data_IF_539892055403
#
_entry.id   IF_539892055403
#
_cell.length_a   1.000
_cell.length_b   1.000
_cell.length_c   1.000
_cell.angle_alpha   90.00
_cell.angle_beta   90.00
_cell.angle_gamma   90.00
#
_symmetry.space_group_name_H-M   'P 1'
#
loop_
_entity.id
_entity.type
_entity.pdbx_description
1 polymer ?
#
# COMPACT_ATOMS: atom_id res chain seq x y z
N UNK A 1 -25.00 6.80 18.30
CA UNK A 1 -25.21 6.25 16.68
C UNK A 1 -24.04 5.44 16.63
N UNK A 2 -24.16 3.96 16.22
CA UNK A 2 -22.83 3.45 14.92
C UNK A 2 -21.94 4.68 14.63
N UNK A 3 -21.06 5.07 14.37
CA UNK A 3 -20.51 5.54 13.61
C UNK A 3 -20.52 4.89 11.85
N UNK A 4 -20.81 6.07 10.94
CA UNK A 4 -20.80 5.77 9.57
C UNK A 4 -19.63 5.55 8.77
N UNK A 5 -19.07 4.55 8.31
CA UNK A 5 -17.63 4.07 7.40
C UNK A 5 -18.15 4.34 5.96
N UNK A 6 -17.64 5.05 5.18
CA UNK A 6 -17.40 4.81 3.71
C UNK A 6 -15.74 4.69 3.14
N UNK A 7 -16.26 3.47 2.60
CA UNK A 7 -14.78 2.90 1.91
C UNK A 7 -14.81 2.82 0.27
N UNK A 8 -13.74 3.22 -0.06
CA UNK A 8 -13.64 2.88 -1.23
C UNK A 8 -12.21 2.04 -1.86
N UNK A 9 -12.66 1.13 -2.84
CA UNK A 9 -11.27 0.34 -2.79
C UNK A 9 -11.71 -1.06 -2.41
N UNK A 10 -12.38 -1.64 -1.64
CA UNK A 10 -12.17 -2.41 -0.72
C UNK A 10 -12.44 -3.74 -1.10
N UNK A 11 -12.56 -4.34 -2.65
CA UNK A 11 -11.85 -4.79 -3.54
C UNK A 11 -10.19 -5.07 -4.49
N UNK A 12 -9.88 -4.44 -3.61
CA UNK A 12 -8.27 -3.86 -3.75
C UNK A 12 -7.54 -4.31 -2.59
N UNK A 13 -6.11 -4.41 -2.84
CA UNK A 13 -5.44 -5.63 -1.87
C UNK A 13 -5.68 -4.63 -1.19
N UNK A 14 -5.05 -3.06 -0.65
CA UNK A 14 -5.32 -2.22 0.43
C UNK A 14 -6.03 -2.55 1.38
N UNK A 15 -7.35 -2.35 0.41
CA UNK A 15 -9.06 -1.94 0.99
C UNK A 15 -9.42 -2.87 1.53
N UNK A 16 -9.29 -4.40 0.62
CA UNK A 16 -9.61 -5.39 1.14
C UNK A 16 -9.28 -6.01 2.39
N UNK A 17 -7.94 -5.80 2.95
CA UNK A 17 -7.36 -5.70 4.31
C UNK A 17 -7.75 -4.87 4.80
N UNK A 18 -8.05 -3.63 5.02
CA UNK A 18 -8.44 -2.27 5.53
C UNK A 18 -9.94 -3.18 5.89
N UNK A 19 -10.91 -3.54 4.67
CA UNK A 19 -11.64 -3.95 5.22
C UNK A 19 -12.22 -5.06 6.27
N UNK A 20 -11.62 -5.97 5.84
CA UNK A 20 -11.29 -7.16 6.61
C UNK A 20 -11.31 -6.83 8.56
N UNK A 21 -10.11 -5.87 8.56
CA UNK A 21 -9.55 -5.66 9.62
C UNK A 21 -11.20 -4.82 10.55
N UNK A 22 -11.44 -3.31 10.10
CA UNK A 22 -12.09 -2.54 10.20
C UNK A 22 -13.75 -3.61 10.68
N UNK A 23 -14.16 -4.34 9.70
CA UNK A 23 -15.04 -4.81 10.05
C UNK A 23 -15.33 -6.06 11.12
N UNK A 24 -14.12 -6.88 11.20
CA UNK A 24 -14.09 -7.81 12.87
C UNK A 24 -13.96 -7.34 13.78
N UNK A 25 -12.69 -5.95 14.14
CA UNK A 25 -12.18 -5.20 15.19
C UNK A 25 -13.65 -4.68 15.92
N UNK A 26 -14.43 -3.79 14.62
CA UNK A 26 -15.51 -2.72 15.18
C UNK A 26 -17.20 -3.35 14.30
N UNK A 27 -16.83 -4.62 14.50
CA UNK A 27 -18.71 -5.31 14.11
C UNK A 27 -19.64 -4.52 14.66
N UNK A 28 -19.89 -3.59 15.27
CA UNK A 28 -20.74 -2.15 15.95
C UNK A 28 -20.58 -1.04 14.68
N UNK A 29 -19.81 -1.18 14.12
CA UNK A 29 -19.29 0.54 12.85
C UNK A 29 -20.45 0.12 11.88
N UNK A 30 -20.85 1.17 11.14
CA UNK A 30 -21.78 1.08 9.82
C UNK A 30 -20.81 1.26 8.38
N UNK A 31 -20.64 0.05 8.23
CA UNK A 31 -19.89 0.46 6.53
C UNK A 31 -20.60 0.20 5.59
N UNK A 32 -20.14 0.86 5.09
CA UNK A 32 -20.82 0.85 3.52
C UNK A 32 -19.69 1.33 2.39
N UNK A 33 -19.46 0.38 1.41
CA UNK A 33 -18.52 -0.18 0.74
C UNK A 33 -18.46 0.25 -1.02
N UNK A 34 -18.26 1.54 -1.36
CA UNK A 34 -18.56 1.39 -3.02
C UNK A 34 -17.63 0.47 -3.70
N UNK A 35 -18.33 -0.09 -4.49
CA UNK A 35 -17.88 -1.64 -5.79
C UNK A 35 -18.43 -1.46 -7.01
N UNK A 36 -17.65 -1.58 -7.41
CA UNK A 36 -17.57 -1.42 -9.42
C UNK A 36 -18.42 -2.20 -10.05
N UNK A 37 -18.24 -3.70 -9.68
CA UNK A 37 -18.99 -4.69 -10.59
C UNK A 37 -19.64 -5.60 -9.63
N UNK A 38 -20.46 -6.03 -10.37
CA UNK A 38 -21.69 -7.23 -9.51
C UNK A 38 -20.65 -8.38 -8.91
N UNK A 39 -19.71 -9.18 -10.10
CA UNK A 39 -19.23 -9.78 -9.34
C UNK A 39 -18.47 -9.81 -8.48
N UNK A 40 -17.92 -8.70 -8.08
CA UNK A 40 -17.60 -8.24 -6.85
C UNK A 40 -18.13 -8.19 -5.53
N UNK A 41 -19.27 -7.71 -6.01
CA UNK A 41 -20.29 -7.75 -4.88
C UNK A 41 -20.85 -8.60 -4.16
N UNK A 42 -21.11 -9.98 -5.11
CA UNK A 42 -20.92 -11.14 -4.13
C UNK A 42 -19.88 -11.79 -3.32
N UNK A 43 -18.92 -11.40 -3.84
CA UNK A 43 -17.85 -11.26 -2.96
C UNK A 43 -18.09 -10.79 -1.55
N UNK A 44 -18.03 -10.07 -1.27
CA UNK A 44 -17.67 -8.46 -0.42
C UNK A 44 -18.90 -9.02 0.52
N UNK A 45 -20.11 -9.64 -0.55
CA UNK A 45 -21.41 -9.69 0.89
C UNK A 45 -21.79 -10.88 0.93
N UNK A 46 -20.90 -11.92 0.88
CA UNK A 46 -20.59 -13.30 0.91
C UNK A 46 -19.69 -13.04 2.20
N UNK A 47 -18.87 -12.83 2.45
CA UNK A 47 -17.49 -12.85 3.27
C UNK A 47 -18.31 -12.17 4.51
N UNK A 48 -18.96 -10.06 4.06
CA UNK A 48 -19.37 -9.72 5.27
C UNK A 48 -20.90 -9.03 5.02
N UNK A 49 -21.19 -9.62 5.38
CA UNK A 49 -22.97 -9.55 5.44
C UNK A 49 -23.63 -8.39 5.51
N UNK A 50 -22.53 -7.70 7.01
CA UNK A 50 -23.38 -6.34 7.65
C UNK A 50 -22.99 -5.30 6.72
N UNK A 51 -21.96 -5.34 5.92
CA UNK A 51 -21.17 -4.05 4.65
C UNK A 51 -22.67 -4.11 4.16
N UNK A 52 -23.08 -2.93 4.13
CA UNK A 52 -23.58 -1.77 2.86
C UNK A 52 -22.98 -1.60 1.48
N UNK A 53 -23.43 -2.52 0.61
CA UNK A 53 -22.72 -2.43 -0.96
C UNK A 53 -23.27 -1.35 -1.90
N UNK A 54 -22.61 0.00 -2.18
CA UNK A 54 -23.15 0.98 -2.49
C UNK A 54 -22.41 0.42 -4.54
N UNK A 55 -23.13 0.25 -5.29
CA UNK A 55 -22.39 -0.42 -6.72
C UNK A 55 -22.27 0.86 -7.51
N UNK A 56 -21.05 0.96 -8.02
CA UNK A 56 -21.03 2.63 -8.75
C UNK A 56 -19.08 2.24 -8.22
N UNK A 57 -18.88 3.36 -9.43
CA UNK A 57 -17.79 3.85 -9.89
C UNK A 57 -16.94 5.12 -9.31
N UNK A 58 -15.81 5.59 -9.54
CA UNK A 58 -15.46 6.71 -8.90
C UNK A 58 -15.48 7.42 -9.65
N UNK A 59 -16.38 7.66 -11.19
CA UNK A 59 -16.50 8.53 -11.89
C UNK A 59 -18.02 9.14 -11.73
N UNK A 60 -18.47 8.17 -10.69
CA UNK A 60 -19.78 8.58 -9.95
C UNK A 60 -19.51 9.62 -9.41
N UNK A 61 -19.51 11.08 -9.31
CA UNK A 61 -19.77 12.25 -8.43
C UNK A 61 -20.54 11.94 -7.15
N UNK A 62 -21.92 11.90 -8.05
CA UNK A 62 -23.57 12.35 -7.38
C UNK A 62 -23.40 10.98 -6.28
N UNK A 63 -22.98 9.72 -6.77
CA UNK A 63 -22.61 8.51 -5.65
C UNK A 63 -22.10 8.78 -4.56
N UNK A 64 -20.51 9.63 -4.73
CA UNK A 64 -19.63 9.84 -3.63
C UNK A 64 -19.80 11.27 -2.76
N UNK A 65 -20.86 11.88 -3.41
CA UNK A 65 -20.71 12.97 -2.71
C UNK A 65 -21.97 12.64 -1.76
N UNK A 66 -23.02 12.02 -2.13
CA UNK A 66 -24.01 11.37 -1.25
C UNK A 66 -23.74 10.28 0.00
N UNK A 67 -22.54 9.25 -0.39
CA UNK A 67 -22.33 8.45 0.29
C UNK A 67 -21.42 9.20 1.16
N UNK A 68 -20.39 10.24 1.03
CA UNK A 68 -19.48 10.99 1.93
C UNK A 68 -20.57 11.71 2.68
N UNK A 69 -21.19 12.67 2.22
CA UNK A 69 -21.73 13.54 2.89
C UNK A 69 -22.77 13.25 3.99
N UNK A 70 -22.76 11.44 4.35
CA UNK A 70 -23.52 10.18 5.11
C UNK A 70 -23.04 10.14 5.88
N UNK A 71 -21.79 9.97 5.80
CA UNK A 71 -20.59 8.78 6.40
C UNK A 71 -19.94 9.85 7.79
N UNK A 72 -19.67 9.66 8.58
CA UNK A 72 -18.57 10.22 9.50
C UNK A 72 -16.95 9.90 9.25
N UNK A 73 -16.92 9.07 8.62
CA UNK A 73 -15.58 8.63 8.46
C UNK A 73 -15.48 8.37 6.90
N UNK A 74 -14.59 8.99 5.98
CA UNK A 74 -14.27 8.51 4.17
C UNK A 74 -12.81 7.45 4.41
N UNK A 75 -12.78 6.41 3.74
CA UNK A 75 -11.59 5.67 3.95
C UNK A 75 -11.15 5.37 2.31
N UNK A 76 -10.52 6.05 1.49
CA UNK A 76 -9.80 5.95 0.33
C UNK A 76 -9.04 5.19 -0.03
N UNK A 77 -8.91 4.14 -0.61
CA UNK A 77 -8.00 3.46 -1.10
C UNK A 77 -8.29 2.28 -2.65
N UNK A 78 -8.85 3.45 -3.44
CA UNK A 78 -9.11 3.27 -4.51
C UNK A 78 -8.52 3.28 -5.54
N UNK A 79 -7.09 3.80 -5.57
CA UNK A 79 -6.33 4.23 -6.28
C UNK A 79 -5.10 4.45 -5.55
N UNK A 80 -3.93 3.60 -5.82
CA UNK A 80 -3.12 2.81 -5.11
C UNK A 80 -1.65 2.55 -5.80
N UNK A 81 -2.15 2.71 -7.11
CA UNK A 81 -1.26 2.43 -8.52
C UNK A 81 -0.94 2.97 -9.19
N UNK A 82 0.24 2.99 -9.69
CA UNK A 82 1.00 4.24 -10.13
C UNK A 82 1.67 3.95 -11.38
N UNK A 83 1.50 4.79 -12.56
CA UNK A 83 2.19 4.54 -13.46
C UNK A 83 2.51 6.38 -14.32
N UNK A 84 4.37 6.55 -14.26
CA UNK A 84 4.87 7.44 -15.36
C UNK A 84 5.53 8.44 -14.37
N UNK A 85 7.37 8.22 -14.82
CA UNK A 85 7.75 9.33 -14.79
C UNK A 85 9.42 8.74 -14.83
N UNK A 86 10.27 9.75 -15.57
CA UNK A 86 11.35 9.54 -16.28
C UNK A 86 12.23 9.12 -14.76
N UNK A 87 12.89 7.71 -15.43
CA UNK A 87 13.75 7.42 -14.01
C UNK A 87 14.87 7.61 -14.46
N UNK A 88 15.87 8.44 -13.59
CA UNK A 88 17.10 8.97 -13.42
C UNK A 88 17.90 7.24 -13.80
N UNK A 89 19.33 7.59 -12.71
CA UNK A 89 20.18 6.56 -13.11
C UNK A 89 19.54 5.04 -12.16
N UNK A 90 19.56 4.02 -12.53
CA UNK A 90 18.85 2.67 -12.19
C UNK A 90 19.67 1.74 -11.17
N UNK A 91 19.25 1.17 -10.54
CA UNK A 91 20.07 0.45 -9.36
C UNK A 91 20.85 0.80 -8.50
N UNK A 92 21.50 2.24 -8.63
CA UNK A 92 22.19 2.75 -7.52
C UNK A 92 21.86 3.20 -5.79
N UNK A 93 22.53 3.58 -5.17
CA UNK A 93 22.28 4.32 -3.73
C UNK A 93 22.12 6.12 -3.69
N UNK A 94 20.97 6.13 -2.81
CA UNK A 94 20.83 7.58 -2.88
C UNK A 94 20.34 7.56 -1.30
N UNK A 95 21.75 8.31 -0.33
CA UNK A 95 20.97 8.99 0.66
C UNK A 95 19.76 9.60 1.11
N UNK A 96 19.25 10.24 0.46
CA UNK A 96 17.97 11.01 0.71
C UNK A 96 16.72 10.02 1.39
N UNK A 97 16.63 10.61 2.62
CA UNK A 97 15.71 10.18 3.25
C UNK A 97 14.24 11.40 3.77
N UNK A 98 13.25 10.65 3.76
CA UNK A 98 12.30 11.78 4.35
C UNK A 98 11.18 11.18 5.29
N UNK A 99 11.20 12.03 6.22
CA UNK A 99 10.86 12.36 7.19
C UNK A 99 9.43 12.49 8.00
N UNK A 100 8.61 11.76 8.50
CA UNK A 100 7.31 12.36 8.49
C UNK A 100 7.08 12.99 9.83
N UNK A 101 7.92 13.16 10.57
CA UNK A 101 8.09 13.83 11.82
C UNK A 101 8.64 15.23 11.99
N UNK A 102 10.23 14.97 11.74
CA UNK A 102 10.44 16.45 11.78
C UNK A 102 10.43 17.58 10.13
N UNK A 103 10.55 16.65 8.93
CA UNK A 103 11.03 16.48 7.91
C UNK A 103 9.43 17.03 7.19
N UNK A 104 8.02 16.78 7.87
CA UNK A 104 6.43 16.82 7.22
C UNK A 104 6.53 17.58 6.33
N UNK A 105 7.24 18.94 6.37
CA UNK A 105 7.10 20.07 4.88
C UNK A 105 7.73 19.60 3.36
N UNK A 106 8.54 19.00 4.13
CA UNK A 106 9.10 17.63 2.67
C UNK A 106 8.49 16.71 1.78
N UNK A 107 7.56 16.98 2.63
CA UNK A 107 6.77 15.73 2.14
C UNK A 107 5.46 16.54 1.31
N UNK A 108 4.76 17.42 2.82
CA UNK A 108 3.41 18.27 1.88
C UNK A 108 4.02 19.64 1.08
N UNK A 109 4.83 19.73 0.73
CA UNK A 109 5.84 20.05 -0.30
C UNK A 109 6.61 19.82 -1.05
N UNK A 110 6.28 18.62 -1.72
CA UNK A 110 6.60 18.42 -3.10
C UNK A 110 6.39 18.62 -4.31
N UNK A 111 7.01 19.08 -5.38
CA UNK A 111 6.68 19.51 -6.50
C UNK A 111 5.73 18.59 -7.41
N UNK A 112 4.86 19.54 -8.10
CA UNK A 112 3.56 18.89 -8.53
C UNK A 112 3.87 18.10 -9.72
N UNK A 113 4.42 18.11 -10.07
CA UNK A 113 5.01 16.73 -10.82
C UNK A 113 5.58 15.59 -10.34
N UNK A 114 5.58 15.74 -8.90
CA UNK A 114 5.70 14.55 -7.91
C UNK A 114 4.92 13.37 -7.85
N UNK A 115 5.05 12.29 -7.90
CA UNK A 115 3.97 11.58 -8.25
C UNK A 115 2.80 11.36 -6.88
N UNK A 116 1.96 11.03 -6.91
CA UNK A 116 0.36 11.55 -6.48
C UNK A 116 0.16 12.94 -5.94
N UNK A 117 1.01 13.74 -6.34
CA UNK A 117 0.88 15.12 -5.43
C UNK A 117 -0.52 15.76 -5.83
N UNK A 118 -0.83 15.52 -7.12
CA UNK A 118 -1.82 16.33 -7.32
C UNK A 118 -3.24 15.95 -6.75
N UNK A 119 -3.29 14.45 -6.42
CA UNK A 119 -4.06 14.03 -5.13
C UNK A 119 -3.70 14.74 -3.81
N UNK A 120 -2.93 14.13 -3.45
CA UNK A 120 -1.97 14.62 -2.19
C UNK A 120 -2.33 16.86 -1.79
N UNK A 121 -2.50 17.25 -2.72
CA UNK A 121 -2.59 18.91 -2.51
C UNK A 121 -4.36 18.53 -1.95
N UNK A 122 -5.12 18.23 -2.99
CA UNK A 122 -6.62 17.84 -2.47
C UNK A 122 -7.10 17.33 -1.15
N UNK A 123 -6.17 16.72 -0.58
CA UNK A 123 -6.28 16.32 0.58
C UNK A 123 -5.61 16.70 1.57
N UNK A 124 -4.97 17.42 1.36
CA UNK A 124 -3.76 18.12 2.53
C UNK A 124 -4.85 19.30 2.47
N UNK A 125 -5.16 20.15 2.07
CA UNK A 125 -5.84 21.80 0.80
C UNK A 125 -7.22 21.41 2.08
N UNK A 126 -7.98 19.93 1.43
CA UNK A 126 -8.74 19.97 2.46
C UNK A 126 -8.78 20.18 4.40
N UNK A 127 -7.67 19.53 4.19
CA UNK A 127 -7.41 19.31 5.63
C UNK A 127 -6.55 21.01 6.37
N UNK A 128 -6.58 21.65 5.78
CA UNK A 128 -5.45 23.05 5.96
C UNK A 128 -6.64 24.50 6.19
N UNK A 129 -5.91 25.49 6.39
CA UNK A 129 -7.17 26.78 6.54
C UNK A 129 -8.17 26.19 7.14
N UNK A 130 -9.48 27.66 6.46
CA UNK A 130 -10.78 27.37 7.00
C UNK A 130 -11.46 26.20 6.90
N UNK A 131 -11.36 25.39 6.11
CA UNK A 131 -11.75 23.86 5.82
C UNK A 131 -11.18 22.83 6.62
N UNK A 132 -10.21 23.30 7.32
CA UNK A 132 -9.93 22.21 8.56
C UNK A 132 -10.94 22.22 9.15
N UNK A 133 -11.58 23.27 9.95
CA UNK A 133 -12.77 23.32 10.76
C UNK A 133 -13.78 21.88 10.05
N UNK A 134 -13.68 22.38 9.17
CA UNK A 134 -15.10 21.10 8.52
C UNK A 134 -14.58 19.64 8.26
N UNK A 135 -13.51 19.61 8.00
CA UNK A 135 -12.91 18.34 7.72
C UNK A 135 -11.30 17.99 8.07
N UNK A 136 -11.10 16.90 8.80
CA UNK A 136 -9.52 16.78 8.96
C UNK A 136 -9.43 15.63 7.96
N UNK A 137 -8.18 15.56 7.86
CA UNK A 137 -7.70 14.42 6.98
C UNK A 137 -6.44 14.14 7.16
N UNK A 138 -6.14 12.74 6.81
CA UNK A 138 -4.81 12.15 7.02
C UNK A 138 -4.49 11.71 5.84
N UNK A 139 -3.11 11.41 4.99
CA UNK A 139 -2.73 11.07 3.75
C UNK A 139 -2.05 9.83 4.33
N UNK A 140 -2.27 8.68 4.22
CA UNK A 140 -1.36 7.26 4.62
C UNK A 140 -0.71 6.79 3.37
N UNK A 141 1.01 6.94 3.40
CA UNK A 141 1.56 6.67 2.40
C UNK A 141 2.71 5.52 3.04
N UNK A 142 2.32 4.15 2.51
CA UNK A 142 3.19 3.59 2.99
C UNK A 142 3.95 3.24 1.46
N UNK A 143 5.39 2.04 1.97
CA UNK A 143 6.30 2.16 0.93
C UNK A 143 5.68 0.74 0.04
N UNK A 144 7.15 0.01 0.19
CA UNK A 144 6.51 -1.25 -0.79
C UNK A 144 5.68 -1.95 0.32
N UNK A 145 4.77 -2.54 -0.32
CA UNK A 145 3.77 -3.49 0.56
C UNK A 145 3.81 -4.63 0.59
N UNK A 146 3.76 -5.73 1.30
CA UNK A 146 3.80 -7.39 1.25
C UNK A 146 2.86 -8.30 2.09
N UNK A 147 3.08 -9.68 1.98
CA UNK A 147 2.24 -10.36 3.28
C UNK A 147 1.58 -11.03 2.00
N UNK A 148 0.37 -11.94 2.47
CA UNK A 148 -0.56 -12.29 2.02
C UNK A 148 -1.98 -11.74 2.26
N UNK A 149 -2.89 -10.75 1.49
CA UNK A 149 -4.52 -9.62 1.89
C UNK A 149 -5.24 -10.87 2.36
N UNK A 150 -5.63 -10.35 3.39
CA UNK A 150 -6.88 -11.04 3.91
C UNK A 150 -8.78 -10.37 3.28
N UNK A 151 -8.89 -9.88 2.13
CA UNK A 151 -9.67 -9.06 1.39
C UNK A 151 -10.49 -10.27 1.11
N UNK A 152 -11.55 -10.13 0.57
CA UNK A 152 -12.20 -11.44 -0.57
C UNK A 152 -12.28 -11.64 -1.63
N UNK A 153 -11.29 -10.52 -2.52
CA UNK A 153 -11.16 -9.88 -4.23
C UNK A 153 -9.82 -10.52 -4.36
N UNK A 154 -9.01 -8.91 -3.88
CA UNK A 154 -7.35 -9.30 -4.35
C UNK A 154 -6.67 -9.74 -2.77
N UNK A 155 -5.86 -10.43 -2.99
CA UNK A 155 -5.24 -10.86 -2.06
C UNK A 155 -3.62 -10.73 -2.15
N UNK A 156 -3.42 -10.90 -3.81
CA UNK A 156 -1.97 -10.55 -4.24
C UNK A 156 -1.14 -9.36 -4.55
N UNK A 157 -0.01 -9.25 -3.70
CA UNK A 157 0.87 -7.77 -4.05
C UNK A 157 1.42 -7.73 -5.18
N UNK A 158 2.39 -6.80 -5.64
CA UNK A 158 2.78 -6.24 -6.64
C UNK A 158 4.58 -6.77 -6.66
N UNK A 159 4.95 -5.60 -6.29
CA UNK A 159 6.33 -5.49 -6.70
C UNK A 159 7.51 -7.27 -5.96
N UNK A 160 7.20 -7.18 -4.94
CA UNK A 160 7.65 -8.70 -4.79
C UNK A 160 7.68 -10.04 -4.97
N UNK A 161 6.01 -9.94 -5.85
CA UNK A 161 5.40 -11.21 -5.98
C UNK A 161 5.64 -11.24 -7.55
N UNK A 162 5.78 -10.00 -8.44
CA UNK A 162 6.24 -10.42 -9.54
C UNK A 162 7.98 -10.16 -9.80
N UNK A 163 8.62 -10.10 -8.78
CA UNK A 163 9.67 -10.72 -8.85
C UNK A 163 10.23 -12.51 -8.70
N UNK A 164 8.92 -12.48 -7.59
CA UNK A 164 8.91 -14.19 -7.38
C UNK A 164 8.35 -14.38 -8.86
N UNK A 165 7.66 -14.25 -9.67
CA UNK A 165 6.84 -14.32 -10.68
C UNK A 165 8.14 -14.33 -11.58
N UNK A 166 8.58 -13.58 -11.95
CA UNK A 166 10.08 -13.49 -12.85
C UNK A 166 11.00 -14.48 -12.38
N UNK A 167 11.34 -14.81 -11.12
CA UNK A 167 12.34 -15.91 -10.92
C UNK A 167 11.66 -16.99 -11.53
N UNK A 168 10.74 -17.07 -10.96
CA UNK A 168 10.08 -18.67 -10.71
C UNK A 168 9.93 -19.16 -12.99
N UNK A 169 9.53 -18.16 -13.52
CA UNK A 169 9.07 -17.96 -15.02
C UNK A 169 10.67 -17.93 -15.97
N UNK A 170 11.48 -17.04 -15.63
CA UNK A 170 12.43 -16.57 -16.09
C UNK A 170 13.42 -17.64 -15.84
N UNK A 171 13.52 -18.21 -14.60
CA UNK A 171 14.60 -19.20 -14.39
C UNK A 171 16.17 -17.99 -14.30
N UNK A 172 16.17 -16.79 -13.63
CA UNK A 172 17.56 -16.53 -13.31
C UNK A 172 17.07 -15.29 -12.33
N UNK A 173 18.25 -14.87 -11.38
CA UNK A 173 17.92 -13.31 -10.39
C UNK A 173 18.06 -12.01 -11.09
N UNK A 174 16.91 -11.25 -11.19
CA UNK A 174 16.85 -10.10 -12.19
C UNK A 174 17.57 -9.27 -11.01
N UNK A 175 18.86 -8.02 -11.43
CA UNK A 175 19.56 -7.15 -11.03
C UNK A 175 19.10 -5.93 -11.97
N UNK A 176 18.88 -4.97 -11.36
CA UNK A 176 18.87 -3.71 -12.24
C UNK A 176 19.76 -2.78 -11.40
N UNK A 177 21.11 -2.54 -12.72
CA UNK A 177 21.56 -1.31 -12.48
C UNK A 177 22.42 -1.66 -11.75
N UNK A 178 23.59 -1.28 -10.23
CA UNK A 178 24.35 -1.69 -9.94
C UNK A 178 23.92 -2.37 -8.29
N UNK A 179 22.21 -2.46 -8.52
CA UNK A 179 21.55 -3.83 -7.37
C UNK A 179 21.70 -3.08 -6.18
N UNK A 180 22.11 -1.85 -5.46
CA UNK A 180 22.19 -1.17 -4.99
C UNK A 180 20.81 -0.40 -4.28
N UNK A 181 19.85 -0.25 -5.23
CA UNK A 181 18.66 0.58 -4.75
C UNK A 181 17.89 0.23 -4.19
N UNK A 182 17.57 0.90 -2.76
CA UNK A 182 16.79 0.56 -1.30
C UNK A 182 15.34 1.07 -1.08
N UNK A 183 14.54 0.29 -0.77
CA UNK A 183 13.18 0.67 -0.77
C UNK A 183 12.50 0.37 1.25
N UNK A 184 11.76 0.91 1.44
CA UNK A 184 10.78 0.61 2.96
C UNK A 184 10.05 -0.51 2.74
N UNK A 185 10.19 -1.07 3.83
CA UNK A 185 8.75 -2.08 3.22
C UNK A 185 7.96 -2.28 4.60
N UNK A 186 6.27 -2.66 4.13
CA UNK A 186 5.53 -2.80 5.08
C UNK A 186 4.42 -3.70 4.62
N UNK A 187 4.38 -4.81 5.79
CA UNK A 187 3.22 -5.93 5.75
C UNK A 187 1.72 -5.26 5.56
N UNK A 188 1.03 -5.88 4.72
CA UNK A 188 -0.39 -5.54 4.92
C UNK A 188 -1.24 -5.08 5.44
N UNK A 189 -1.34 -6.65 6.63
CA UNK A 189 -1.83 -6.49 7.87
C UNK A 189 -1.67 -5.24 8.86
N UNK A 190 -0.53 -4.73 8.85
CA UNK A 190 0.50 -4.17 9.83
C UNK A 190 -0.23 -2.26 8.87
N UNK A 191 -0.14 -2.56 8.02
CA UNK A 191 -0.79 -1.19 7.25
C UNK A 191 -2.11 -1.05 7.29
N UNK A 192 -2.96 -2.08 7.47
CA UNK A 192 -4.43 -1.73 7.85
C UNK A 192 -4.51 -1.29 9.31
N UNK A 193 -4.15 -1.88 10.15
CA UNK A 193 -4.03 -1.58 11.58
C UNK A 193 -3.85 -0.19 11.65
N UNK A 194 -2.99 0.69 10.93
CA UNK A 194 -3.21 1.79 11.18
C UNK A 194 -4.65 2.67 10.86
N UNK A 195 -4.98 2.10 9.38
CA UNK A 195 -6.63 3.14 9.06
C UNK A 195 -7.54 2.37 10.35
N UNK A 196 -7.47 1.04 11.17
CA UNK A 196 -8.28 0.96 12.35
C UNK A 196 -8.02 2.32 13.58
N UNK A 197 -6.76 2.42 13.55
CA UNK A 197 -6.05 3.35 14.58
C UNK A 197 -6.62 4.74 14.02
N UNK A 198 -6.22 5.06 13.00
CA UNK A 198 -7.02 6.83 12.60
C UNK A 198 -8.23 7.10 12.64
N UNK A 199 -9.42 5.18 12.10
CA UNK A 199 -11.08 5.32 12.46
C UNK A 199 -11.30 5.14 14.11
N UNK A 200 -10.72 4.75 14.73
CA UNK A 200 -10.63 4.83 15.99
C UNK A 200 -10.38 6.18 16.65
N UNK A 201 -9.42 6.89 16.52
CA UNK A 201 -9.22 8.27 16.33
C UNK A 201 -10.01 9.08 16.33
N UNK A 202 -10.61 9.25 15.30
CA UNK A 202 -11.60 9.86 14.83
C UNK A 202 -12.83 9.58 15.20
N UNK A 203 -13.46 8.65 15.60
CA UNK A 203 -14.38 8.14 15.99
C UNK A 203 -14.31 8.66 17.74
N UNK A 204 -13.54 8.30 18.12
CA UNK A 204 -12.93 8.91 19.69
C UNK A 204 -13.22 10.83 19.62
N UNK A 205 -12.87 11.28 18.29
CA UNK A 205 -12.45 12.75 18.20
C UNK A 205 -11.33 13.54 18.76
N UNK A 206 -10.57 12.26 18.90
CA UNK A 206 -9.39 12.77 18.68
C UNK A 206 -8.95 13.78 17.91
N UNK A 207 -8.49 15.30 18.30
CA UNK A 207 -8.61 16.10 17.21
C UNK A 207 -6.84 17.00 17.05
N UNK A 208 -6.09 16.09 17.94
CA UNK A 208 -4.33 15.78 17.66
C UNK A 208 -4.48 16.69 16.42
N UNK A 209 -3.67 17.69 16.15
CA UNK A 209 -3.11 18.77 14.87
C UNK A 209 -1.86 17.63 14.55
N UNK A 210 -1.44 16.93 15.60
CA UNK A 210 -0.04 15.89 15.49
C UNK A 210 -0.37 14.64 14.13
N UNK A 211 -2.02 14.37 14.62
CA UNK A 211 -2.88 13.41 13.41
C UNK A 211 -3.37 13.74 12.39
N UNK A 212 -3.80 15.16 11.93
CA UNK A 212 -4.55 15.78 11.21
C UNK A 212 -4.48 16.86 10.14
N UNK A 213 -4.68 16.83 9.28
CA UNK A 213 -4.45 18.34 8.16
C UNK A 213 -3.02 18.61 7.92
N UNK A 214 -2.55 19.70 7.72
CA UNK A 214 -0.91 19.63 7.68
C UNK A 214 0.19 18.83 8.27
N UNK A 215 0.13 17.94 9.31
CA UNK A 215 0.71 17.39 9.71
C UNK A 215 0.33 15.59 9.70
N UNK A 216 -0.59 15.55 9.53
CA UNK A 216 -1.80 14.06 8.83
C UNK A 216 -0.81 13.75 7.84
N UNK A 217 0.17 13.75 7.28
CA UNK A 217 1.06 12.52 6.59
C UNK A 217 1.48 11.97 7.36
N UNK A 218 1.66 10.37 7.23
CA UNK A 218 1.95 9.48 7.87
C UNK A 218 2.77 8.34 6.72
N UNK A 219 3.80 8.53 6.64
CA UNK A 219 4.94 7.17 6.59
C UNK A 219 4.67 5.77 7.00
N UNK A 220 4.29 4.91 6.29
CA UNK A 220 3.62 3.23 7.31
C UNK A 220 4.97 2.60 6.38
N UNK A 221 5.92 2.63 7.61
CA UNK A 221 7.13 1.68 7.31
C UNK A 221 7.58 0.67 8.18
N UNK A 222 7.77 -0.28 7.91
CA UNK A 222 8.58 -1.54 9.18
C UNK A 222 9.49 -2.44 8.89
N UNK A 223 10.59 -1.32 8.09
CA UNK A 223 11.60 -2.24 7.90
C UNK A 223 11.96 -1.66 6.32
N UNK A 224 13.68 -1.91 5.88
CA UNK A 224 14.34 -1.29 4.51
C UNK A 224 14.90 -2.60 4.06
N UNK A 225 14.80 -2.61 2.76
CA UNK A 225 15.61 -3.50 1.90
C UNK A 225 16.46 -3.41 0.50
N UNK A 226 17.52 -3.91 0.24
CA UNK A 226 18.18 -3.73 -0.90
C UNK A 226 16.92 -4.28 -2.07
N UNK A 227 16.66 -4.20 -3.05
CA UNK A 227 16.33 -4.87 -4.15
C UNK A 227 17.37 -6.10 -5.09
N UNK A 228 18.47 -6.18 -5.04
CA UNK A 228 19.27 -6.93 -5.27
C UNK A 228 19.12 -8.76 -4.42
N UNK A 229 19.53 -8.24 -3.29
CA UNK A 229 19.64 -9.02 -2.04
C UNK A 229 18.19 -9.83 -1.62
N UNK A 230 17.04 -8.99 -1.92
CA UNK A 230 15.82 -9.85 -1.86
C UNK A 230 15.65 -10.68 -3.26
N UNK A 231 15.83 -9.96 -4.69
CA UNK A 231 16.02 -10.91 -5.51
C UNK A 231 17.06 -12.50 -5.15
N UNK A 232 18.11 -12.36 -4.36
CA UNK A 232 18.94 -13.65 -4.00
C UNK A 232 18.45 -14.49 -3.29
N UNK A 233 17.92 -13.26 -2.44
CA UNK A 233 17.00 -14.70 -1.40
C UNK A 233 16.29 -14.87 -2.01
N UNK A 234 15.24 -14.50 -2.83
CA UNK A 234 14.09 -15.37 -3.40
C UNK A 234 14.61 -16.42 -4.66
N UNK A 235 15.63 -16.15 -5.16
CA UNK A 235 16.11 -17.50 -6.24
C UNK A 235 16.83 -18.09 -4.89
N UNK A 236 17.34 -17.76 -4.38
CA UNK A 236 18.26 -18.85 -3.30
C UNK A 236 17.11 -20.29 -2.64
N UNK A 237 15.81 -19.70 -2.38
CA UNK A 237 14.63 -19.89 -1.74
C UNK A 237 14.29 -20.90 -2.64
N UNK A 238 13.77 -20.44 -3.78
CA UNK A 238 13.13 -20.73 -4.91
C UNK A 238 13.82 -22.56 -5.37
N UNK A 239 15.61 -22.24 -5.16
CA UNK A 239 16.11 -23.27 -5.63
C UNK A 239 15.98 -24.10 -4.14
N UNK A 240 15.99 -24.15 -3.39
CA UNK A 240 16.03 -25.01 -2.03
C UNK A 240 14.47 -25.87 -1.92
N UNK A 241 13.85 -24.94 -2.45
CA UNK A 241 12.18 -25.51 -2.74
C UNK A 241 11.73 -26.49 -3.86
N UNK A 242 12.98 -26.61 -4.79
CA UNK A 242 13.32 -27.40 -6.21
C UNK A 242 11.78 -26.29 -7.15
N UNK A 243 11.50 -25.40 -7.56
CA UNK A 243 11.02 -24.28 -7.82
C UNK A 243 11.38 -24.08 -8.85
N UNK A 244 12.90 -23.89 -9.22
CA UNK A 244 13.45 -24.06 -10.49
C UNK A 244 14.46 -24.80 -10.55
N UNK A 245 14.93 -25.10 -12.20
CA UNK A 245 15.63 -26.01 -12.47
C UNK A 245 17.32 -25.61 -12.08
N UNK A 246 17.87 -26.19 -10.89
CA UNK A 246 19.27 -26.27 -10.65
C UNK A 246 19.25 -24.88 -10.05
N UNK A 247 20.82 -24.59 -10.17
CA UNK A 247 21.46 -23.16 -9.39
C UNK A 247 21.12 -21.96 -10.43
N UNK A 248 20.40 -20.92 -10.11
CA UNK A 248 20.47 -19.78 -10.65
C UNK A 248 21.27 -19.34 -10.58
N UNK A 249 21.60 -18.32 -11.79
CA UNK A 249 22.30 -17.26 -12.09
C UNK A 249 21.48 -15.68 -12.06
N UNK A 250 22.53 -14.94 -11.43
CA UNK A 250 22.28 -13.37 -11.44
C UNK A 250 22.46 -13.07 -12.69
N UNK A 251 21.16 -12.20 -13.53
CA UNK A 251 21.08 -11.36 -15.01
C UNK A 251 20.65 -9.68 -14.45
N UNK A 252 21.29 -8.92 -15.50
CA UNK A 252 20.97 -7.69 -15.68
C UNK A 252 19.69 -7.67 -16.40
N UNK A 253 18.77 -7.39 -15.76
CA UNK A 253 17.51 -6.69 -16.24
C UNK A 253 17.73 -5.05 -16.28
N UNK A 254 17.65 -4.91 -17.67
CA UNK A 254 17.56 -3.46 -18.61
C UNK A 254 16.42 -2.57 -18.06
N UNK A 255 15.49 -1.53 -17.82
CA UNK A 255 14.38 -0.83 -17.77
C UNK A 255 13.65 -1.36 -19.08
N UNK A 256 13.97 -1.24 -20.19
CA UNK A 256 13.20 -1.88 -21.26
C UNK A 256 12.45 -3.35 -21.31
N UNK A 257 13.39 -4.36 -20.70
CA UNK A 257 12.63 -5.51 -20.12
C UNK A 257 12.08 -5.39 -18.50
N UNK A 258 12.59 -4.45 -17.52
CA UNK A 258 11.49 -4.20 -16.33
C UNK A 258 10.25 -3.96 -17.09
N UNK A 259 10.23 -2.91 -17.79
CA UNK A 259 9.00 -2.18 -18.14
C UNK A 259 8.08 -3.12 -19.01
N UNK A 260 8.63 -4.38 -19.93
CA UNK A 260 7.89 -5.38 -20.35
C UNK A 260 7.82 -6.64 -19.33
N UNK A 261 8.40 -6.81 -18.72
CA UNK A 261 8.04 -7.25 -17.27
C UNK A 261 7.06 -7.71 -16.84
N UNK A 262 7.15 -6.21 -15.43
CA UNK A 262 5.77 -5.87 -15.26
C UNK A 262 5.69 -4.07 -14.98
N UNK A 263 5.90 -3.79 -15.88
CA UNK A 263 5.98 -2.13 -15.71
C UNK A 263 6.85 -1.39 -14.99
N UNK A 264 5.70 -0.46 -14.15
CA UNK A 264 6.74 0.05 -13.10
C UNK A 264 7.10 -0.74 -11.94
N UNK A 265 6.51 -1.66 -11.17
CA UNK A 265 6.65 -2.92 -10.69
C UNK A 265 8.37 -3.26 -10.63
N UNK A 266 8.38 -3.78 -11.57
CA UNK A 266 10.09 -3.95 -11.75
C UNK A 266 10.93 -3.23 -12.20
N UNK A 267 10.07 -1.76 -12.54
CA UNK A 267 11.37 -1.14 -12.75
C UNK A 267 11.82 -0.45 -11.46
N UNK A 268 10.45 -0.53 -10.77
CA UNK A 268 10.90 0.07 -8.92
C UNK A 268 12.41 -0.44 -8.40
N UNK A 269 12.17 -1.94 -9.06
CA UNK A 269 13.50 -2.57 -8.39
C UNK A 269 14.92 -1.90 -8.66
N UNK A 270 15.21 -1.16 -9.33
CA UNK A 270 16.43 -0.25 -9.52
C UNK A 270 15.85 1.41 -9.19
N UNK A 271 14.96 1.81 -7.97
CA UNK A 271 14.47 2.69 -7.67
C UNK A 271 15.07 2.89 -6.07
N UNK A 272 15.06 4.12 -5.40
CA UNK A 272 15.05 3.91 -3.89
C UNK A 272 13.76 4.84 -3.57
N UNK A 273 13.50 4.43 -2.10
CA UNK A 273 12.35 5.12 -1.77
C UNK A 273 12.85 4.80 -0.29
N UNK A 274 13.25 5.29 0.47
CA UNK A 274 13.86 5.75 1.92
C UNK A 274 12.92 6.75 2.78
N UNK A 275 12.88 6.62 3.52
CA UNK A 275 11.66 7.08 4.59
C UNK A 275 11.39 6.73 5.62
N UNK A 276 11.42 7.71 7.12
CA UNK A 276 11.27 7.26 8.42
C UNK A 276 9.71 7.29 8.79
N UNK A 277 8.96 6.57 8.93
CA UNK A 277 7.74 7.25 9.55
C UNK A 277 7.96 6.74 10.90
N UNK A 278 7.17 7.94 11.61
CA UNK A 278 7.84 8.13 13.33
C UNK A 278 6.31 8.59 13.70
N UNK A 279 5.58 9.27 12.73
CA UNK A 279 4.10 9.66 13.70
C UNK A 279 2.94 9.01 13.79
N UNK A 280 2.81 7.73 13.42
CA UNK A 280 1.82 6.29 13.28
C UNK A 280 2.17 5.73 15.06
N UNK A 281 3.83 5.85 15.21
CA UNK A 281 4.60 4.86 15.92
C UNK A 281 3.97 5.57 17.79
N UNK A 282 4.22 7.31 17.35
CA UNK A 282 4.06 8.09 18.59
C UNK A 282 2.70 8.13 18.91
N UNK A 283 2.02 8.88 17.73
CA UNK A 283 0.99 9.40 18.06
C UNK A 283 -0.28 8.92 18.01
N UNK A 284 -0.73 7.47 17.45
CA UNK A 284 -1.28 6.34 17.49
C UNK A 284 -1.26 5.08 18.08
N UNK A 285 0.13 5.37 18.44
CA UNK A 285 0.91 3.74 19.74
C UNK A 285 0.95 2.77 18.18
N UNK A 286 1.06 2.99 17.22
CA UNK A 286 1.51 1.86 16.47
C UNK A 286 2.58 0.85 16.32
N UNK A 287 2.19 -0.28 16.24
CA UNK A 287 3.15 -1.11 16.87
C UNK A 287 2.99 -2.23 15.55
N UNK A 288 3.63 -2.21 14.91
CA UNK A 288 4.13 -3.49 13.52
C UNK A 288 4.38 -4.86 13.80
N UNK A 289 3.83 -5.74 13.78
CA UNK A 289 4.02 -7.10 14.05
C UNK A 289 4.09 -8.13 13.32
N UNK A 290 3.90 -8.24 12.27
CA UNK A 290 3.92 -8.95 11.23
C UNK A 290 5.13 -9.54 10.74
N UNK A 291 5.41 -10.81 10.42
CA UNK A 291 6.76 -11.48 9.83
C UNK A 291 6.95 -10.14 8.66
N UNK A 292 8.64 -9.89 8.95
CA UNK A 292 9.40 -9.88 8.20
C UNK A 292 9.54 -9.82 6.28
N UNK A 293 9.56 -8.87 5.04
CA UNK A 293 9.68 -9.08 4.00
C UNK A 293 10.72 -10.33 3.35
N UNK A 294 11.91 -10.59 4.27
CA UNK A 294 12.46 -11.85 3.95
C UNK A 294 12.01 -13.45 5.00
N UNK A 295 11.19 -13.24 5.89
CA UNK A 295 10.63 -14.22 6.44
C UNK A 295 9.44 -14.77 5.97
N UNK A 296 8.87 -13.49 5.01
CA UNK A 296 8.01 -14.04 3.92
C UNK A 296 8.12 -14.19 2.55
N UNK A 297 9.32 -14.70 2.29
CA UNK A 297 10.07 -15.13 0.65
C UNK A 297 9.26 -16.40 0.33
N UNK A 298 9.26 -17.14 1.44
CA UNK A 298 8.76 -18.94 0.91
C UNK A 298 7.40 -18.89 0.71
N UNK A 299 6.63 -17.51 1.65
CA UNK A 299 5.30 -17.82 1.31
C UNK A 299 4.74 -17.11 -0.07
N UNK A 300 5.49 -15.85 -0.47
CA UNK A 300 5.24 -15.39 -1.85
C UNK A 300 5.85 -16.77 -2.35
N UNK A 301 6.85 -17.11 -2.87
CA UNK A 301 7.37 -18.14 -4.18
C UNK A 301 6.22 -19.15 -3.57
N UNK A 302 6.11 -19.59 -2.83
CA UNK A 302 4.84 -21.09 -2.65
C UNK A 302 2.94 -20.28 -3.27
N UNK A 303 3.11 -19.12 -2.79
CA UNK A 303 1.79 -18.64 -3.24
C UNK A 303 2.00 -17.98 -5.44
N UNK A 304 2.76 -17.79 -5.80
CA UNK A 304 3.15 -17.43 -7.07
C UNK A 304 3.37 -18.95 -7.96
N UNK A 305 4.22 -19.44 -7.28
CA UNK A 305 4.09 -21.53 -8.00
C UNK A 305 2.82 -21.82 -8.09
N UNK A 306 1.68 -21.45 -6.82
CA UNK A 306 0.39 -22.15 -7.18
C UNK A 306 -0.45 -21.90 -8.31
N UNK A 307 -0.18 -19.70 -8.63
CA UNK A 307 -1.02 -19.49 -9.76
C UNK A 307 -0.12 -20.19 -11.33
N UNK A 308 0.71 -20.51 -11.28
CA UNK A 308 1.46 -20.82 -11.99
C UNK A 308 1.01 -22.13 -12.78
N UNK A 309 -0.02 -22.89 -11.76
CA UNK A 309 0.23 -24.72 -12.17
C UNK A 309 1.65 -25.36 -11.77
#
# INVERSE_FOLDING_TARGET
MAPKIFITGTTGYIGGDVLHVLSTTHPEYSISALIRTQGKVNLVTKAYPKVRVVLGSLDDSSILRKEAATADIVIHTADASDHTEKYGTLGEWDEKEFDDWEGVGALTGLPDEAFHRNVDRIVIGAGSGREAEKVKTAVVCPPTIYGRGRGPANARSRQAYEMAHLILTGQYIPIIGAGKARWNHVHVADLADVFVLLTEAAVAKNLDPELWGEKGYLIIENGEHVWADLARLMGKKAEELGFVEGKLEEKELSKEKALDQAGFEAVSWGLNSRAKGTRAKKVLGWKPSRPSLEETVEEILKDEKARLG
#
